data_IF_332425563006
#
_entry.id   IF_332425563006
#
_cell.length_a   1.000
_cell.length_b   1.000
_cell.length_c   1.000
_cell.angle_alpha   90.00
_cell.angle_beta   90.00
_cell.angle_gamma   90.00
#
_symmetry.space_group_name_H-M   'P 1'
#
loop_
_entity.id
_entity.type
_entity.pdbx_description
1 polymer ?
#
# COMPACT_ATOMS: atom_id res chain seq x y z
N UNK A 1 -16.75 35.27 14.01
CA UNK A 1 -16.41 33.60 13.32
C UNK A 1 -14.77 32.89 13.66
N UNK A 2 -14.41 32.35 14.50
CA UNK A 2 -12.79 31.68 14.90
C UNK A 2 -12.49 30.41 13.91
N UNK A 3 -12.97 30.79 12.67
CA UNK A 3 -12.25 29.93 11.66
C UNK A 3 -10.27 30.67 11.37
N UNK A 4 -9.77 29.47 11.67
CA UNK A 4 -8.07 29.89 11.44
C UNK A 4 -8.17 28.22 11.06
N UNK A 5 -6.58 29.11 10.34
CA UNK A 5 -6.23 27.43 9.67
C UNK A 5 -4.17 28.10 9.83
N UNK A 6 -3.63 27.00 9.20
CA UNK A 6 -1.93 27.36 8.97
C UNK A 6 -1.49 26.82 7.35
N UNK A 7 -0.39 27.51 6.93
CA UNK A 7 -0.41 27.12 5.65
C UNK A 7 0.31 26.04 5.25
N UNK A 8 0.72 25.28 6.68
CA UNK A 8 0.75 23.59 6.65
C UNK A 8 -0.41 22.74 6.35
N UNK A 9 -1.37 23.31 7.22
CA UNK A 9 -2.66 22.26 7.15
C UNK A 9 -3.55 22.92 6.08
N UNK A 10 -3.28 24.10 5.18
CA UNK A 10 -4.25 24.18 3.66
C UNK A 10 -2.96 22.99 2.54
N UNK A 11 -1.91 23.26 3.18
CA UNK A 11 -0.91 22.30 1.98
C UNK A 11 -1.45 20.58 2.43
N UNK A 12 -1.46 20.29 3.47
CA UNK A 12 -2.02 19.11 3.43
C UNK A 12 -3.30 19.06 2.69
N UNK A 13 -4.20 19.45 3.18
CA UNK A 13 -5.71 19.57 2.56
C UNK A 13 -5.93 19.41 1.46
N UNK A 14 -4.59 20.43 0.29
CA UNK A 14 -4.21 20.65 -0.74
C UNK A 14 -3.92 19.57 -1.56
N UNK A 15 -3.13 18.97 -1.11
CA UNK A 15 -2.33 17.37 -1.50
C UNK A 15 -3.43 16.68 -1.61
N UNK A 16 -4.35 16.45 -0.08
CA UNK A 16 -5.75 15.42 -0.41
C UNK A 16 -6.88 15.31 -1.51
N UNK A 17 -7.10 16.81 -1.75
CA UNK A 17 -8.30 17.36 -2.59
C UNK A 17 -7.26 16.89 -3.83
N UNK A 18 -6.02 16.75 -4.30
CA UNK A 18 -5.45 17.01 -5.72
C UNK A 18 -5.78 15.62 -6.09
N UNK A 19 -5.50 14.92 -5.40
CA UNK A 19 -5.76 13.43 -5.51
C UNK A 19 -7.11 12.67 -6.13
N UNK A 20 -8.14 13.93 -6.24
CA UNK A 20 -9.42 13.22 -6.71
C UNK A 20 -9.19 14.00 -8.63
N UNK A 21 -9.25 13.25 -9.15
CA UNK A 21 -9.07 13.63 -10.90
C UNK A 21 -10.43 15.04 -11.25
N UNK A 22 -11.81 14.35 -10.11
CA UNK A 22 -12.38 15.59 -10.25
C UNK A 22 -12.85 16.66 -9.77
N UNK A 23 -11.66 16.68 -8.70
CA UNK A 23 -11.73 17.76 -7.75
C UNK A 23 -10.78 18.43 -8.72
N UNK A 24 -9.32 18.22 -9.07
CA UNK A 24 -8.65 18.99 -10.33
C UNK A 24 -9.11 19.43 -11.57
N UNK A 25 -10.24 18.69 -11.85
CA UNK A 25 -10.50 18.59 -13.49
C UNK A 25 -11.57 20.46 -13.13
N UNK A 26 -12.29 19.85 -12.16
CA UNK A 26 -12.79 21.64 -11.41
C UNK A 26 -12.18 22.67 -11.19
N UNK A 27 -11.20 22.67 -10.61
CA UNK A 27 -10.17 23.45 -10.63
C UNK A 27 -9.53 24.21 -11.18
N UNK A 28 -8.94 23.26 -12.62
CA UNK A 28 -7.92 23.44 -13.79
C UNK A 28 -9.28 24.29 -14.52
N UNK A 29 -10.36 24.14 -14.71
CA UNK A 29 -11.13 24.66 -15.35
C UNK A 29 -11.25 26.37 -15.41
N UNK A 30 -11.35 27.11 -16.55
CA UNK A 30 -10.84 28.62 -16.49
C UNK A 30 -12.53 28.87 -16.49
N UNK A 31 -13.16 28.58 -17.50
CA UNK A 31 -14.48 28.54 -18.05
C UNK A 31 -15.48 28.22 -17.98
N UNK A 32 -16.80 27.90 -17.50
CA UNK A 32 -17.99 27.38 -17.34
C UNK A 32 -19.09 27.83 -17.41
N UNK A 33 -19.99 27.89 -18.47
CA UNK A 33 -21.25 27.86 -19.12
C UNK A 33 -22.23 27.12 -18.12
N UNK A 34 -22.94 27.56 -17.22
CA UNK A 34 -24.38 26.63 -16.80
C UNK A 34 -24.88 26.76 -17.64
N UNK A 35 -25.88 25.67 -18.05
CA UNK A 35 -26.75 26.00 -19.42
C UNK A 35 -28.60 26.83 -18.93
N UNK A 36 -29.38 27.00 -19.49
CA UNK A 36 -30.36 27.40 -18.56
C UNK A 36 -31.45 26.40 -18.02
N UNK A 37 -32.11 26.60 -17.41
CA UNK A 37 -33.04 25.88 -16.25
C UNK A 37 -34.52 25.88 -16.24
N UNK A 38 -35.43 25.49 -15.99
CA UNK A 38 -36.70 25.79 -15.89
C UNK A 38 -36.90 27.13 -14.97
N UNK A 39 -36.13 27.36 -14.13
CA UNK A 39 -36.34 28.50 -13.68
C UNK A 39 -35.27 29.54 -13.75
N UNK A 40 -34.37 29.29 -14.01
CA UNK A 40 -33.25 30.91 -15.17
C UNK A 40 -33.62 30.32 -16.32
N UNK A 41 -34.09 30.93 -17.29
CA UNK A 41 -33.74 31.22 -18.68
C UNK A 41 -32.50 31.59 -19.49
N UNK A 42 -31.82 32.32 -18.75
CA UNK A 42 -30.37 32.74 -19.07
C UNK A 42 -29.29 32.02 -18.82
N UNK A 43 -28.11 31.60 -19.51
CA UNK A 43 -27.25 30.55 -18.95
C UNK A 43 -26.60 31.64 -18.26
N UNK A 44 -25.37 30.78 -17.52
CA UNK A 44 -24.60 31.23 -16.54
C UNK A 44 -23.16 31.36 -16.39
N UNK A 45 -22.68 32.83 -16.92
CA UNK A 45 -21.02 32.21 -17.28
C UNK A 45 -20.18 32.06 -15.90
N UNK A 46 -19.36 31.01 -15.73
CA UNK A 46 -18.36 31.17 -14.78
C UNK A 46 -16.74 31.23 -14.91
N UNK A 47 -16.67 31.98 -14.60
CA UNK A 47 -14.90 32.18 -14.52
C UNK A 47 -14.18 31.76 -13.53
N UNK A 48 -13.07 31.27 -13.70
CA UNK A 48 -12.10 31.02 -12.91
C UNK A 48 -10.96 32.50 -11.94
N UNK A 49 -11.60 32.63 -10.98
CA UNK A 49 -10.44 34.20 -9.94
C UNK A 49 -9.52 33.76 -10.19
N UNK A 50 -8.82 32.32 -10.25
CA UNK A 50 -7.23 32.55 -10.21
C UNK A 50 -6.61 33.12 -11.51
N UNK A 51 -5.90 34.26 -11.95
CA UNK A 51 -5.22 35.01 -12.46
C UNK A 51 -3.92 34.41 -13.09
N UNK A 52 -3.09 33.73 -12.63
CA UNK A 52 -2.32 32.51 -13.29
C UNK A 52 -2.36 31.88 -13.78
N UNK A 53 -3.80 31.52 -14.09
CA UNK A 53 -4.15 30.53 -15.18
C UNK A 53 -4.07 31.15 -16.77
N UNK A 54 -4.42 32.12 -16.73
CA UNK A 54 -5.19 32.99 -17.50
C UNK A 54 -3.31 33.45 -18.15
N UNK A 55 -3.52 33.02 -19.79
CA UNK A 55 -2.79 33.49 -21.00
C UNK A 55 -2.39 35.01 -21.06
N UNK A 56 -3.43 35.64 -20.68
CA UNK A 56 -3.69 36.92 -21.19
C UNK A 56 -3.10 38.23 -19.88
N UNK A 57 -3.32 36.96 -18.74
CA UNK A 57 -3.02 38.16 -17.36
C UNK A 57 -1.32 38.27 -17.48
N UNK A 58 -1.09 39.56 -16.94
CA UNK A 58 0.14 39.86 -16.79
C UNK A 58 0.96 38.64 -15.33
N UNK A 59 -0.10 38.19 -14.46
CA UNK A 59 0.33 36.76 -13.54
C UNK A 59 0.54 35.21 -13.98
N UNK A 60 0.21 35.50 -15.31
CA UNK A 60 0.33 34.07 -15.90
C UNK A 60 1.18 33.54 -15.56
N UNK A 61 1.17 32.22 -15.18
CA UNK A 61 2.63 30.90 -14.63
C UNK A 61 2.07 29.96 -15.11
N UNK A 62 2.71 29.54 -16.40
CA UNK A 62 2.56 28.26 -17.20
C UNK A 62 2.89 26.89 -16.22
N UNK A 63 3.40 26.69 -15.33
CA UNK A 63 2.88 25.42 -14.72
C UNK A 63 2.07 25.37 -13.77
N UNK A 64 1.31 26.49 -13.24
CA UNK A 64 0.12 26.22 -12.91
C UNK A 64 -1.14 25.58 -13.11
N UNK A 65 -1.42 24.37 -12.30
CA UNK A 65 -2.61 23.21 -13.07
C UNK A 65 -4.00 24.17 -12.13
N UNK A 66 -3.98 24.36 -10.95
CA UNK A 66 -5.63 24.99 -10.28
C UNK A 66 -4.61 25.78 -9.00
N UNK A 67 -5.74 26.35 -8.30
CA UNK A 67 -5.69 26.74 -7.03
C UNK A 67 -6.87 27.75 -6.43
N UNK A 68 -7.00 28.18 -5.48
CA UNK A 68 -7.93 29.19 -4.89
C UNK A 68 -7.53 30.24 -4.14
N UNK A 69 -8.00 31.72 -4.76
CA UNK A 69 -7.89 32.98 -3.57
C UNK A 69 -8.84 33.16 -2.80
N UNK A 70 -8.60 33.62 -1.72
CA UNK A 70 -9.19 34.28 -0.58
C UNK A 70 -9.12 35.59 0.01
N UNK A 71 -10.07 36.34 0.56
CA UNK A 71 -9.69 37.54 1.05
C UNK A 71 -11.19 38.01 2.18
N UNK A 72 -10.44 38.14 3.24
CA UNK A 72 -11.14 38.38 4.24
C UNK A 72 -10.63 39.94 5.00
N UNK A 73 -11.09 40.75 5.88
CA UNK A 73 -10.38 41.70 6.13
C UNK A 73 -9.28 41.64 7.32
N UNK A 74 -9.67 40.34 8.07
CA UNK A 74 -8.83 39.82 9.15
C UNK A 74 -7.41 38.86 8.76
N UNK A 75 -7.95 38.18 7.10
CA UNK A 75 -6.88 37.44 6.59
C UNK A 75 -5.91 38.14 5.69
N UNK A 76 -6.62 38.98 5.41
CA UNK A 76 -5.91 39.49 3.72
C UNK A 76 -5.89 38.90 2.66
N UNK A 77 -5.05 39.12 1.93
CA UNK A 77 -5.04 38.09 0.69
C UNK A 77 -4.72 36.45 1.03
N UNK A 78 -5.03 35.46 0.49
CA UNK A 78 -4.81 34.16 1.06
C UNK A 78 -4.51 33.57 -0.93
N UNK A 79 -3.89 32.84 -0.72
CA UNK A 79 -4.07 32.12 -1.93
C UNK A 79 -3.44 30.86 -1.64
N UNK A 80 -3.65 29.26 -2.54
CA UNK A 80 -3.50 28.13 -2.82
C UNK A 80 -3.15 27.97 -3.76
N UNK A 81 -2.11 26.97 -4.23
CA UNK A 81 -1.89 26.56 -5.96
C UNK A 81 -1.17 25.81 -5.80
N UNK A 82 -1.58 24.68 -6.81
CA UNK A 82 -0.49 23.96 -7.03
C UNK A 82 -0.12 23.62 -8.86
N UNK A 83 1.28 23.57 -9.41
CA UNK A 83 1.75 23.68 -10.53
C UNK A 83 2.82 22.58 -10.50
N UNK A 84 3.07 21.88 -11.44
CA UNK A 84 3.93 20.82 -12.18
C UNK A 84 4.82 21.22 -13.29
N UNK A 85 5.97 20.53 -12.72
CA UNK A 85 7.37 21.32 -14.06
C UNK A 85 8.25 19.97 -13.94
N UNK A 86 8.26 19.45 -14.98
CA UNK A 86 9.65 18.44 -15.64
C UNK A 86 9.31 17.42 -14.42
N UNK A 87 8.25 16.79 -14.11
CA UNK A 87 8.00 15.87 -13.04
C UNK A 87 7.36 15.93 -11.80
N UNK A 88 7.80 17.17 -11.42
CA UNK A 88 7.65 17.94 -9.98
C UNK A 88 6.75 18.56 -9.95
N UNK A 89 5.82 18.33 -8.90
CA UNK A 89 4.50 19.11 -8.25
C UNK A 89 4.62 19.33 -6.99
N UNK A 90 4.06 20.49 -7.35
CA UNK A 90 4.57 21.48 -5.86
C UNK A 90 3.29 22.07 -5.13
N UNK A 91 2.95 22.28 -4.15
CA UNK A 91 1.79 23.03 -3.64
C UNK A 91 2.36 24.51 -3.06
N UNK A 92 1.86 25.78 -3.34
CA UNK A 92 2.16 26.55 -2.87
C UNK A 92 0.86 27.81 -1.87
N UNK A 93 1.25 28.07 -0.66
CA UNK A 93 0.24 28.05 0.17
C UNK A 93 0.49 29.57 0.72
N UNK A 94 0.12 30.83 0.16
CA UNK A 94 0.47 32.05 0.78
C UNK A 94 -0.58 32.78 1.40
N UNK A 95 -0.54 33.23 2.62
CA UNK A 95 -1.28 33.62 3.58
C UNK A 95 -0.97 35.06 4.29
N UNK A 96 -1.98 35.80 4.86
CA UNK A 96 -1.56 37.27 4.85
C UNK A 96 -1.26 38.24 3.97
N UNK A 97 -1.41 37.60 2.51
CA UNK A 97 -0.36 39.00 2.14
C UNK A 97 -1.33 40.06 1.89
N UNK A 98 -0.36 41.66 2.00
CA UNK A 98 -0.68 42.96 1.42
C UNK A 98 -0.84 42.98 0.08
N UNK A 99 -2.00 42.89 -0.61
CA UNK A 99 -2.53 42.87 -1.57
C UNK A 99 -2.27 41.36 -2.44
N UNK A 100 -3.06 41.21 -3.20
CA UNK A 100 -3.74 39.96 -4.38
C UNK A 100 -2.09 39.81 -5.19
N UNK A 101 -1.40 40.55 -5.77
CA UNK A 101 -0.56 40.93 -6.59
C UNK A 101 1.08 40.20 -6.15
N UNK A 102 0.89 40.10 -4.94
CA UNK A 102 1.97 39.83 -4.06
C UNK A 102 1.97 38.56 -3.78
N UNK A 103 0.87 37.57 -3.50
CA UNK A 103 0.48 36.49 -3.61
C UNK A 103 1.19 35.93 -4.86
N UNK A 104 0.39 36.39 -6.00
CA UNK A 104 0.79 36.04 -7.32
C UNK A 104 2.33 36.08 -8.04
N UNK A 105 2.81 36.96 -7.41
CA UNK A 105 4.31 37.23 -7.79
C UNK A 105 5.22 36.05 -7.14
N UNK A 106 4.66 36.47 -5.68
CA UNK A 106 5.55 35.46 -4.51
C UNK A 106 5.30 34.23 -4.50
N UNK A 107 4.05 33.63 -4.88
CA UNK A 107 4.34 32.37 -5.52
C UNK A 107 4.93 32.03 -6.66
N UNK A 108 5.20 32.65 -7.98
CA UNK A 108 5.42 32.55 -8.64
C UNK A 108 7.47 32.34 -8.57
N UNK A 109 7.64 33.35 -7.68
CA UNK A 109 9.52 33.46 -7.24
C UNK A 109 9.54 32.04 -6.73
N UNK A 110 8.83 31.54 -5.41
CA UNK A 110 8.74 30.31 -5.07
C UNK A 110 8.83 29.01 -5.77
N UNK A 111 7.87 28.98 -7.34
CA UNK A 111 8.07 27.82 -7.42
C UNK A 111 9.39 27.84 -8.65
N UNK A 112 9.66 28.78 -9.05
CA UNK A 112 10.86 29.29 -9.98
C UNK A 112 11.87 28.29 -9.03
N UNK A 113 11.90 28.87 -7.85
CA UNK A 113 13.52 28.91 -6.60
C UNK A 113 13.45 27.24 -6.63
N UNK A 114 12.05 26.24 -6.50
CA UNK A 114 12.00 25.14 -6.30
C UNK A 114 12.37 24.09 -7.12
N UNK A 115 11.25 24.54 -8.42
CA UNK A 115 11.60 23.78 -9.63
C UNK A 115 12.94 23.36 -10.27
N UNK A 116 13.86 24.90 -10.17
CA UNK A 116 15.14 25.27 -10.71
C UNK A 116 15.88 24.66 -9.78
N UNK A 117 16.07 24.41 -8.32
CA UNK A 117 16.99 24.11 -7.25
C UNK A 117 16.84 22.94 -6.98
N UNK A 118 15.62 21.84 -7.23
CA UNK A 118 15.30 20.67 -6.66
C UNK A 118 14.60 19.82 -7.35
N UNK A 119 15.07 18.56 -6.99
CA UNK A 119 14.35 16.94 -8.22
C UNK A 119 14.31 16.21 -6.91
N UNK A 120 13.61 15.27 -7.92
CA UNK A 120 13.34 14.18 -7.12
C UNK A 120 14.38 13.17 -7.21
N UNK A 121 14.90 12.40 -6.30
CA UNK A 121 15.61 11.14 -5.88
C UNK A 121 14.89 9.73 -5.18
N UNK A 122 15.36 8.65 -6.10
CA UNK A 122 14.18 7.28 -5.93
C UNK A 122 16.04 6.51 -4.62
N UNK A 123 16.26 6.45 -4.05
CA UNK A 123 16.88 5.86 -2.85
C UNK A 123 16.78 4.37 -3.00
N UNK A 124 15.72 4.08 -3.07
CA UNK A 124 15.26 2.60 -2.89
C UNK A 124 14.95 1.87 -4.07
N UNK A 125 15.65 2.64 -5.41
CA UNK A 125 15.48 2.08 -6.53
C UNK A 125 16.02 0.68 -6.98
N UNK A 126 17.54 0.79 -5.99
CA UNK A 126 18.62 -0.24 -6.19
C UNK A 126 18.68 -0.91 -5.19
N UNK A 127 18.25 -0.48 -3.89
CA UNK A 127 18.32 -1.14 -2.34
C UNK A 127 17.58 -2.50 -2.30
N UNK A 128 18.17 -3.34 -1.82
CA UNK A 128 17.58 -5.07 -1.98
C UNK A 128 17.29 -5.11 -0.51
N UNK A 129 16.24 -5.54 0.17
CA UNK A 129 16.06 -6.06 1.31
C UNK A 129 16.29 -7.47 1.33
N UNK A 130 16.63 -7.79 0.64
CA UNK A 130 16.72 -9.95 0.63
C UNK A 130 18.60 -9.73 1.27
N UNK A 131 19.17 -9.25 1.64
CA UNK A 131 20.47 -9.20 1.76
C UNK A 131 20.08 -10.41 3.04
N UNK A 132 21.22 -11.74 2.88
CA UNK A 132 21.50 -12.72 3.74
C UNK A 132 21.31 -12.54 5.42
N UNK A 133 21.64 -11.36 5.69
CA UNK A 133 21.94 -11.59 7.27
C UNK A 133 20.60 -10.97 8.25
N UNK A 134 19.80 -9.68 6.84
CA UNK A 134 18.84 -9.39 7.19
C UNK A 134 17.54 -10.42 7.12
N UNK A 135 17.69 -11.44 6.06
CA UNK A 135 16.78 -12.30 6.03
C UNK A 135 17.05 -13.16 7.31
N UNK A 136 18.07 -13.80 7.36
CA UNK A 136 18.38 -14.24 8.33
C UNK A 136 17.79 -14.15 10.25
N UNK A 137 17.96 -13.11 10.09
CA UNK A 137 17.73 -12.23 11.59
C UNK A 137 16.15 -12.13 11.68
N UNK A 138 15.05 -11.60 10.58
CA UNK A 138 13.77 -12.15 10.71
C UNK A 138 13.15 -13.73 10.55
N UNK A 139 13.98 -14.65 9.80
CA UNK A 139 13.75 -16.46 9.86
C UNK A 139 14.05 -16.63 11.22
N UNK A 140 14.56 -16.23 11.59
CA UNK A 140 15.37 -16.72 13.26
C UNK A 140 14.65 -16.45 14.39
N UNK A 141 13.71 -14.74 14.37
CA UNK A 141 13.32 -14.48 15.33
C UNK A 141 11.81 -15.10 14.99
N UNK A 142 10.77 -14.90 14.26
CA UNK A 142 9.59 -15.42 13.65
C UNK A 142 9.24 -17.43 13.60
N UNK A 143 10.40 -17.91 13.24
CA UNK A 143 10.26 -18.68 12.80
C UNK A 143 11.66 -20.35 13.42
N UNK A 144 11.74 -20.05 14.68
CA UNK A 144 12.39 -20.56 15.59
C UNK A 144 11.98 -22.19 15.10
N UNK A 145 13.34 -23.18 14.70
CA UNK A 145 12.65 -24.57 14.37
C UNK A 145 12.27 -25.32 13.04
N UNK A 146 12.30 -24.29 12.34
CA UNK A 146 11.38 -24.46 10.81
C UNK A 146 13.06 -24.09 9.73
N UNK A 147 13.49 -25.15 8.91
CA UNK A 147 14.42 -25.19 8.22
C UNK A 147 13.76 -23.89 6.51
N UNK A 148 14.41 -22.84 6.66
CA UNK A 148 14.13 -22.24 5.58
C UNK A 148 15.00 -22.13 4.80
N UNK A 149 13.75 -22.27 3.39
CA UNK A 149 14.71 -21.90 1.89
C UNK A 149 15.50 -20.35 1.35
N UNK A 150 14.03 -19.64 1.66
CA UNK A 150 14.28 -18.44 0.99
C UNK A 150 12.77 -17.51 1.82
N UNK A 151 13.27 -16.35 1.86
CA UNK A 151 12.16 -15.46 1.92
C UNK A 151 12.37 -14.14 1.32
N UNK A 152 11.18 -13.92 0.52
CA UNK A 152 11.11 -12.59 -0.89
C UNK A 152 10.98 -11.46 0.28
N UNK A 153 11.49 -10.73 0.12
CA UNK A 153 11.18 -9.15 1.16
C UNK A 153 10.95 -7.86 -0.15
N UNK A 154 10.01 -7.21 -0.04
CA UNK A 154 9.80 -6.22 -0.44
C UNK A 154 10.32 -4.63 -0.31
N UNK A 155 9.98 -3.45 -0.79
CA UNK A 155 10.33 -2.47 -0.34
C UNK A 155 9.36 -1.53 -1.50
N UNK A 156 8.64 -0.03 -1.28
CA UNK A 156 8.33 0.19 -2.54
C UNK A 156 9.57 1.19 -3.21
N UNK A 157 9.80 0.52 -4.45
CA UNK A 157 11.22 1.28 -4.91
C UNK A 157 10.96 2.76 -6.02
N UNK A 158 9.51 2.98 -5.69
CA UNK A 158 8.88 4.07 -6.79
C UNK A 158 9.35 5.40 -5.26
N UNK A 159 9.40 4.93 -3.90
CA UNK A 159 9.69 5.89 -3.08
C UNK A 159 10.23 7.41 -3.45
N UNK A 160 10.13 8.34 -3.58
CA UNK A 160 10.61 9.28 -3.80
C UNK A 160 10.84 10.81 -3.27
N UNK A 161 12.31 10.94 -3.09
CA UNK A 161 12.45 12.15 -2.20
C UNK A 161 12.62 13.47 -2.61
N UNK A 162 12.29 14.43 -2.38
CA UNK A 162 13.08 15.68 -2.93
C UNK A 162 14.49 16.29 -2.03
N UNK A 163 15.20 16.45 -3.18
CA UNK A 163 16.19 16.69 -3.03
C UNK A 163 16.69 18.17 -3.46
N UNK A 164 18.24 18.64 -2.74
CA UNK A 164 18.64 19.98 -3.77
C UNK A 164 19.65 19.13 -5.20
N UNK A 165 19.45 19.62 -5.91
CA UNK A 165 19.73 19.34 -7.38
C UNK A 165 21.33 19.36 -7.21
N UNK A 166 22.30 19.85 -6.56
CA UNK A 166 23.63 19.93 -5.93
C UNK A 166 24.17 18.73 -5.20
N UNK A 167 22.64 18.65 -4.27
CA UNK A 167 23.03 16.99 -3.56
C UNK A 167 23.61 16.26 -3.70
N UNK A 168 25.02 15.79 -2.60
CA UNK A 168 25.69 15.11 -3.33
C UNK A 168 25.38 13.63 -2.84
N UNK A 169 24.94 12.37 -3.63
CA UNK A 169 24.54 11.16 -3.24
C UNK A 169 24.69 9.99 -2.03
N UNK A 170 26.13 10.73 -1.89
CA UNK A 170 26.52 10.36 0.00
C UNK A 170 25.92 10.65 1.36
N UNK A 171 25.54 12.02 0.87
CA UNK A 171 24.47 12.38 1.55
C UNK A 171 22.96 11.82 2.06
N UNK A 172 22.40 10.97 1.54
CA UNK A 172 21.24 10.34 0.93
C UNK A 172 21.82 8.90 1.48
N UNK A 173 21.33 8.34 2.89
CA UNK A 173 21.34 7.27 3.47
C UNK A 173 20.37 6.23 3.52
N UNK A 174 20.41 4.95 4.22
CA UNK A 174 18.93 3.93 4.70
C UNK A 174 19.66 3.81 6.00
N UNK A 175 18.40 3.25 6.28
CA UNK A 175 18.53 2.97 8.29
C UNK A 175 17.25 1.36 7.50
N UNK A 176 17.56 0.52 8.35
CA UNK A 176 16.65 -0.15 8.19
C UNK A 176 16.22 -0.87 9.58
N UNK A 177 14.99 -0.56 9.86
CA UNK A 177 14.65 -1.33 11.09
C UNK A 177 14.02 -2.64 11.26
N UNK A 178 13.90 -3.60 11.90
CA UNK A 178 12.72 -5.16 11.53
C UNK A 178 11.69 -5.06 13.00
N UNK A 179 10.58 -5.30 12.75
CA UNK A 179 9.95 -5.31 13.97
C UNK A 179 10.15 -6.40 14.35
N UNK A 180 9.44 -6.64 16.13
CA UNK A 180 9.79 -7.51 16.83
C UNK A 180 8.81 -8.60 16.74
N UNK A 181 7.10 -7.76 16.34
CA UNK A 181 5.70 -8.56 16.03
C UNK A 181 5.57 -8.41 14.59
N UNK A 182 4.48 -8.57 13.76
CA UNK A 182 3.99 -8.28 12.29
C UNK A 182 3.30 -8.19 12.90
N UNK A 183 2.31 -7.00 11.91
CA UNK A 183 1.11 -6.60 11.39
C UNK A 183 1.07 -6.77 10.06
N UNK A 184 0.25 -7.81 9.34
CA UNK A 184 -0.32 -8.23 8.20
C UNK A 184 0.98 -8.81 7.62
N UNK A 185 1.70 -7.95 6.75
CA UNK A 185 2.96 -8.74 6.03
C UNK A 185 4.02 -8.00 5.97
N UNK A 186 4.03 -6.96 6.86
CA UNK A 186 5.26 -5.54 7.35
C UNK A 186 6.05 -6.26 8.18
N UNK A 187 7.14 -6.49 8.30
CA UNK A 187 8.49 -6.86 8.90
C UNK A 187 9.08 -5.86 9.24
N UNK A 188 9.59 -4.95 8.74
CA UNK A 188 10.29 -3.94 9.00
C UNK A 188 9.79 -2.33 8.58
N UNK A 189 10.89 -1.40 8.32
CA UNK A 189 10.35 -0.43 7.60
C UNK A 189 12.03 0.33 7.27
N UNK A 190 12.13 0.48 6.33
CA UNK A 190 13.61 1.55 5.69
C UNK A 190 13.40 2.87 6.09
N UNK A 191 14.23 3.60 6.38
CA UNK A 191 14.21 5.06 6.20
C UNK A 191 15.10 5.75 5.56
N UNK A 192 14.71 6.85 4.95
CA UNK A 192 15.67 7.00 4.03
C UNK A 192 16.04 8.48 4.71
N UNK A 193 17.15 8.65 5.02
CA UNK A 193 17.91 9.77 5.81
C UNK A 193 18.56 10.79 4.48
N UNK A 194 18.57 12.56 4.53
CA UNK A 194 19.31 12.88 3.81
C UNK A 194 19.77 14.15 5.03
N UNK A 195 21.20 13.76 4.78
CA UNK A 195 21.77 14.73 5.99
C UNK A 195 21.35 14.37 7.25
N UNK A 196 21.32 13.44 7.65
CA UNK A 196 20.52 12.45 8.99
C UNK A 196 19.50 12.82 9.13
N UNK A 197 18.67 13.35 8.51
CA UNK A 197 17.52 13.65 8.83
C UNK A 197 16.52 12.89 8.00
N UNK A 198 15.07 12.45 8.63
CA UNK A 198 14.80 10.96 7.95
C UNK A 198 13.76 12.03 7.19
N UNK A 199 13.53 11.80 5.98
CA UNK A 199 12.76 12.77 4.81
C UNK A 199 11.87 11.38 4.00
N UNK A 200 11.94 10.42 4.41
CA UNK A 200 11.20 9.50 3.47
C UNK A 200 11.34 8.03 4.75
N UNK A 201 10.27 7.27 4.07
CA UNK A 201 9.97 5.93 4.38
C UNK A 201 9.00 4.74 3.72
N UNK A 202 9.50 3.72 4.02
CA UNK A 202 9.18 2.31 3.27
C UNK A 202 9.05 1.09 3.66
N UNK A 203 7.44 0.79 4.37
CA UNK A 203 7.72 -0.40 4.59
C UNK A 203 8.76 -1.49 3.86
N UNK A 204 8.81 -2.60 4.69
CA UNK A 204 9.49 -4.14 4.63
C UNK A 204 8.69 -5.28 4.60
N UNK A 205 7.98 -5.43 3.04
CA UNK A 205 7.26 -6.22 3.10
C UNK A 205 7.75 -7.52 2.97
N UNK A 206 7.35 -9.04 3.38
CA UNK A 206 7.30 -10.42 2.14
C UNK A 206 5.81 -10.42 1.88
N UNK A 207 6.43 -10.93 0.69
CA UNK A 207 5.03 -11.22 -0.82
C UNK A 207 5.46 -13.14 -0.08
N UNK A 208 6.36 -13.85 -0.45
CA UNK A 208 6.20 -15.61 0.06
C UNK A 208 7.49 -15.70 0.94
N UNK A 209 7.33 -16.94 1.30
CA UNK A 209 8.60 -17.71 2.00
C UNK A 209 8.21 -19.30 1.55
N UNK A 210 9.55 -19.99 1.82
CA UNK A 210 9.72 -21.26 1.53
C UNK A 210 9.86 -22.02 2.74
N UNK A 211 9.51 -23.19 3.32
CA UNK A 211 9.56 -23.91 4.24
C UNK A 211 9.42 -24.88 4.11
N UNK A 212 10.57 -25.37 4.07
CA UNK A 212 10.34 -27.63 3.88
C UNK A 212 10.35 -27.72 2.09
N UNK A 213 10.43 -26.79 1.99
CA UNK A 213 9.88 -26.83 0.10
C UNK A 213 8.56 -26.56 -0.21
N UNK A 214 7.88 -26.10 0.59
CA UNK A 214 6.54 -25.43 0.57
C UNK A 214 6.38 -24.05 0.35
N UNK A 215 5.84 -23.56 -0.77
CA UNK A 215 5.82 -22.14 -1.04
C UNK A 215 4.61 -21.16 0.12
N UNK A 216 4.92 -20.79 1.24
CA UNK A 216 3.71 -20.19 1.91
C UNK A 216 3.58 -18.46 1.26
N UNK A 217 2.52 -18.27 1.30
CA UNK A 217 2.14 -17.09 0.08
C UNK A 217 1.17 -16.19 1.10
N UNK A 218 1.36 -15.00 1.47
CA UNK A 218 0.88 -13.88 2.07
C UNK A 218 -0.86 -14.15 1.39
N UNK A 219 -1.19 -14.05 2.45
CA UNK A 219 -3.21 -13.76 2.04
C UNK A 219 -3.81 -15.51 2.34
N UNK A 220 -2.89 -16.39 2.05
CA UNK A 220 -3.30 -18.03 2.13
C UNK A 220 -3.21 -18.58 3.55
N UNK A 221 -4.92 -18.93 4.35
CA UNK A 221 -4.35 -19.15 6.04
C UNK A 221 -3.99 -20.55 5.45
N UNK A 222 -2.37 -20.66 6.77
CA UNK A 222 -2.07 -21.97 6.93
C UNK A 222 -3.25 -22.90 7.10
N UNK A 223 -4.11 -22.91 7.28
CA UNK A 223 -5.58 -23.34 7.41
C UNK A 223 -5.98 -24.42 6.09
N UNK A 224 -5.26 -24.02 5.35
CA UNK A 224 -5.81 -24.58 4.08
C UNK A 224 -4.88 -25.62 3.44
N UNK A 225 -3.79 -25.32 3.90
CA UNK A 225 -2.68 -26.82 4.15
C UNK A 225 -2.71 -27.77 4.44
N UNK A 226 -3.27 -27.57 5.98
CA UNK A 226 -3.51 -28.56 7.37
C UNK A 226 -4.34 -29.02 6.70
N UNK A 227 -5.95 -28.51 6.54
CA UNK A 227 -7.29 -29.74 6.14
C UNK A 227 -6.92 -30.87 4.96
N UNK A 228 -5.65 -30.14 4.02
CA UNK A 228 -5.72 -31.31 2.96
C UNK A 228 -5.13 -32.18 3.01
N UNK A 229 -3.77 -32.43 4.34
CA UNK A 229 -3.19 -33.01 5.07
C UNK A 229 -3.59 -33.85 5.66
N UNK A 230 -4.20 -33.74 6.58
CA UNK A 230 -5.52 -33.76 7.74
C UNK A 230 -6.45 -34.59 6.98
N UNK A 231 -7.47 -33.94 5.93
CA UNK A 231 -8.16 -34.86 5.17
C UNK A 231 -7.79 -36.28 4.26
N UNK A 232 -6.22 -35.94 3.72
CA UNK A 232 -6.21 -37.40 3.24
C UNK A 232 -5.59 -38.41 4.71
N UNK A 233 -4.75 -37.71 5.59
CA UNK A 233 -4.75 -38.81 6.65
C UNK A 233 -6.31 -39.32 7.20
N UNK A 234 -6.72 -38.84 7.44
CA UNK A 234 -8.52 -39.14 7.99
C UNK A 234 -8.98 -40.11 6.66
N UNK A 235 -8.77 -40.10 5.05
CA UNK A 235 -9.38 -40.90 4.62
C UNK A 235 -8.51 -42.22 4.36
N UNK A 236 -7.13 -42.24 4.58
CA UNK A 236 -6.05 -43.58 4.56
C UNK A 236 -6.40 -44.14 6.09
N UNK A 237 -6.85 -43.36 6.66
CA UNK A 237 -7.23 -44.14 8.23
C UNK A 237 -8.64 -44.69 7.54
N UNK A 238 -9.41 -43.83 7.50
CA UNK A 238 -10.96 -44.46 7.63
C UNK A 238 -10.94 -46.17 6.36
N UNK A 239 -10.05 -46.21 5.13
CA UNK A 239 -9.82 -46.98 4.49
C UNK A 239 -9.45 -47.71 4.93
N UNK A 240 -8.13 -48.24 6.03
CA UNK A 240 -7.61 -48.67 6.91
C UNK A 240 -8.48 -49.68 8.23
N UNK A 241 -9.47 -48.66 8.53
CA UNK A 241 -10.16 -49.55 9.66
C UNK A 241 -11.31 -50.15 9.00
N UNK A 242 -12.04 -49.64 7.19
CA UNK A 242 -12.81 -50.67 6.84
C UNK A 242 -12.17 -52.02 6.30
N UNK A 243 -10.99 -51.88 5.96
CA UNK A 243 -10.15 -53.19 5.52
C UNK A 243 -10.42 -54.54 7.11
N UNK A 244 -9.45 -53.47 8.26
CA UNK A 244 -9.87 -54.59 9.16
C UNK A 244 -11.23 -55.04 9.35
N UNK A 245 -12.10 -54.24 9.56
CA UNK A 245 -13.49 -54.82 9.88
C UNK A 245 -13.91 -55.78 9.03
N UNK A 246 -13.51 -55.59 7.71
CA UNK A 246 -14.03 -57.03 6.45
C UNK A 246 -13.79 -57.92 6.73
N UNK A 247 -12.07 -57.93 7.23
CA UNK A 247 -11.26 -59.29 7.55
C UNK A 247 -11.71 -59.75 8.80
N UNK A 248 -11.94 -59.23 10.10
CA UNK A 248 -12.81 -59.71 10.69
C UNK A 248 -14.25 -60.12 10.92
N UNK A 249 -15.04 -59.72 10.17
CA UNK A 249 -16.49 -60.11 9.80
C UNK A 249 -16.34 -61.42 8.75
N UNK A 250 -15.35 -61.55 7.55
CA UNK A 250 -15.07 -62.68 7.00
C UNK A 250 -14.15 -63.70 7.81
N UNK A 251 -13.45 -63.44 8.68
CA UNK A 251 -12.77 -64.44 9.63
C UNK A 251 -14.20 -64.99 10.88
N UNK A 252 -14.61 -64.17 11.52
CA UNK A 252 -15.84 -64.87 12.08
C UNK A 252 -16.87 -65.83 11.26
N UNK A 253 -17.07 -65.79 10.17
CA UNK A 253 -18.38 -66.05 8.87
C UNK A 253 -17.61 -67.45 9.16
N UNK A 254 -16.28 -67.74 8.73
CA UNK A 254 -15.73 -68.42 8.23
C UNK A 254 -15.39 -69.87 9.82
N UNK A 255 -15.28 -69.25 10.95
CA UNK A 255 -15.32 -69.79 12.27
C UNK A 255 -16.60 -70.13 12.64
N UNK A 256 -17.33 -69.50 12.11
CA UNK A 256 -18.81 -69.86 12.37
C UNK A 256 -19.41 -71.19 11.16
N UNK A 257 -19.10 -71.24 10.09
CA UNK A 257 -19.38 -72.18 9.46
C UNK A 257 -18.41 -72.90 10.29
N UNK A 258 -17.21 -73.26 10.22
CA UNK A 258 -16.07 -74.19 10.53
C UNK A 258 -16.48 -75.02 11.93
N UNK A 259 -17.12 -73.91 12.79
CA UNK A 259 -18.44 -74.53 14.08
C UNK A 259 -19.48 -75.78 13.81
N UNK A 260 -20.15 -75.11 12.82
CA UNK A 260 -21.24 -75.65 12.23
C UNK A 260 -20.63 -76.73 11.25
N UNK A 261 -19.96 -76.91 10.68
CA UNK A 261 -19.50 -78.04 9.57
C UNK A 261 -19.17 -79.21 11.28
N UNK A 262 -18.25 -78.81 11.84
CA UNK A 262 -17.73 -79.97 13.17
C UNK A 262 -19.11 -80.26 14.00
N UNK A 263 -20.09 -79.72 13.92
CA UNK A 263 -21.05 -79.96 14.93
C UNK A 263 -22.21 -81.15 13.91
N UNK A 264 -22.17 -81.06 12.69
CA UNK A 264 -22.87 -81.83 11.76
C UNK A 264 -21.55 -83.42 11.27
N UNK A 265 -20.57 -83.19 11.37
CA UNK A 265 -19.79 -84.72 11.65
C UNK A 265 -19.76 -84.98 12.87
N UNK A 266 -19.86 -84.76 14.41
CA UNK A 266 -20.55 -84.73 15.53
C UNK A 266 -21.34 -85.98 15.34
N UNK A 267 -22.57 -85.41 15.13
CA UNK A 267 -24.23 -85.84 15.37
C UNK A 267 -24.23 -87.16 13.63
N UNK A 268 -23.50 -87.13 12.98
CA UNK A 268 -23.08 -87.87 12.14
C UNK A 268 -23.06 -89.51 12.55
N UNK A 269 -22.06 -89.47 13.20
CA UNK A 269 -21.15 -90.56 14.23
C UNK A 269 -22.11 -90.78 15.13
N UNK A 270 -23.18 -90.42 15.47
CA UNK A 270 -24.27 -91.28 16.39
C UNK A 270 -25.53 -92.17 16.34
N UNK A 271 -25.00 -92.25 15.26
CA UNK A 271 -26.42 -93.18 14.25
C UNK A 271 -25.77 -94.20 13.61
N UNK A 272 -24.88 -95.01 14.67
CA UNK A 272 -24.29 -96.17 13.66
C UNK A 272 -24.46 -97.09 15.57
#
# INVERSE_FOLDING_TARGET
DNHYTTPYDMALITQAAIQNPVFRKIDETTYYQIPPTNLQEDPRDLWHQLKMLYPTSRYYYEPIEGGKTGYTDQAHNTLVTYASKNGMELICVMMDCKGAQNCYKDSATLYDYYFDNYTYAYPLQNFDPNTTNQTNYILKNFYQGLDHDTLNLSVDKDLSIIVPRSADASAITTETTYYDTFEDNVVGKVSVLYNGEVVGESDIKYSDMTVNGEVLTWGVPPEEHQRRVNTTLIIAISCLVLVVLTLVIISRIRNRRYRYLKRRSRNSKLHF
#
